data_IF_607971223260
#
_entry.id   IF_607971223260
#
_cell.length_a   1.000
_cell.length_b   1.000
_cell.length_c   1.000
_cell.angle_alpha   90.00
_cell.angle_beta   90.00
_cell.angle_gamma   90.00
#
_symmetry.space_group_name_H-M   'P 1'
#
loop_
_entity.id
_entity.type
_entity.pdbx_description
1 polymer ?
#
# COMPACT_ATOMS: atom_id res chain seq x y z
N UNK A 1 12.40 -39.47 -30.31
CA UNK A 1 12.27 -39.15 -29.55
C UNK A 1 13.17 -38.02 -28.41
N UNK A 2 12.85 -37.02 -28.44
CA UNK A 2 13.70 -36.01 -28.08
C UNK A 2 12.77 -34.65 -27.64
N UNK A 3 11.59 -34.39 -27.81
CA UNK A 3 10.83 -33.71 -27.95
C UNK A 3 9.94 -33.29 -26.26
N UNK A 4 9.78 -34.62 -25.10
CA UNK A 4 9.71 -34.58 -24.16
C UNK A 4 10.51 -33.84 -22.56
N UNK A 5 11.29 -33.42 -23.21
CA UNK A 5 12.32 -32.76 -22.43
C UNK A 5 12.35 -31.28 -22.04
N UNK A 6 11.14 -30.51 -22.08
CA UNK A 6 10.96 -28.94 -21.73
C UNK A 6 9.50 -28.80 -21.54
N UNK A 7 8.56 -29.09 -21.31
CA UNK A 7 6.81 -29.08 -21.11
C UNK A 7 7.21 -28.08 -19.25
N UNK A 8 7.08 -26.97 -19.56
CA UNK A 8 7.15 -26.29 -17.99
C UNK A 8 5.99 -27.11 -16.96
N UNK A 9 6.18 -27.28 -16.01
CA UNK A 9 5.84 -28.27 -14.90
C UNK A 9 4.19 -27.19 -14.73
N UNK A 10 2.75 -27.91 -14.78
CA UNK A 10 1.71 -27.03 -14.93
C UNK A 10 1.09 -27.17 -13.33
N UNK A 11 -0.01 -26.03 -12.79
CA UNK A 11 -0.20 -26.42 -11.49
C UNK A 11 -0.90 -27.56 -10.70
N UNK A 12 -1.45 -28.36 -11.69
CA UNK A 12 -1.72 -29.37 -11.52
C UNK A 12 -0.73 -30.20 -11.12
N UNK A 13 0.43 -30.92 -12.21
CA UNK A 13 1.60 -31.73 -11.41
C UNK A 13 2.43 -30.82 -10.57
N UNK A 14 2.31 -29.98 -9.32
CA UNK A 14 2.74 -29.42 -8.70
C UNK A 14 1.86 -29.88 -7.34
N UNK A 15 0.34 -29.86 -7.81
CA UNK A 15 -0.19 -30.52 -6.74
C UNK A 15 -0.27 -31.82 -6.40
N UNK A 16 -0.22 -32.58 -7.29
CA UNK A 16 0.05 -34.13 -7.31
C UNK A 16 1.10 -34.28 -6.71
N UNK A 17 2.56 -33.54 -6.69
CA UNK A 17 3.54 -33.73 -6.46
C UNK A 17 3.72 -33.43 -4.93
N UNK A 18 3.13 -32.47 -4.24
CA UNK A 18 3.15 -32.55 -2.89
C UNK A 18 2.66 -33.07 -2.51
N UNK A 19 1.00 -33.69 -3.02
CA UNK A 19 0.40 -34.97 -2.24
C UNK A 19 1.37 -35.93 -2.25
N UNK A 20 2.05 -36.53 -3.07
CA UNK A 20 2.55 -37.49 -3.28
C UNK A 20 3.75 -36.90 -2.11
N UNK A 21 3.93 -36.65 -2.04
CA UNK A 21 5.49 -36.23 -0.89
C UNK A 21 4.52 -36.36 0.55
N UNK A 22 3.43 -35.30 0.96
CA UNK A 22 2.51 -35.92 1.97
C UNK A 22 2.00 -37.11 2.46
N UNK A 23 1.93 -37.47 1.28
CA UNK A 23 0.71 -39.22 1.53
C UNK A 23 1.80 -40.01 1.99
N UNK A 24 2.58 -40.14 1.28
CA UNK A 24 3.99 -41.11 0.91
C UNK A 24 3.72 -42.68 0.04
N UNK A 25 2.46 -42.38 -0.86
CA UNK A 25 1.65 -43.50 -1.27
C UNK A 25 0.98 -43.14 -2.42
N UNK A 26 1.59 -43.65 -3.73
CA UNK A 26 0.56 -43.41 -5.03
C UNK A 26 -1.21 -43.52 -4.73
N UNK A 27 -1.71 -44.64 -4.21
CA UNK A 27 -2.96 -44.98 -4.16
C UNK A 27 -3.78 -44.31 -3.47
N UNK A 28 -2.88 -43.66 -2.20
CA UNK A 28 -3.86 -42.51 -1.27
C UNK A 28 -3.76 -41.17 -2.20
N UNK A 29 -2.63 -40.72 -2.70
CA UNK A 29 -2.51 -39.75 -3.64
C UNK A 29 -3.92 -39.74 -4.69
N UNK A 30 -3.64 -40.97 -5.25
CA UNK A 30 -5.24 -40.71 -6.28
C UNK A 30 -6.90 -40.56 -5.87
N UNK A 31 -6.84 -41.26 -4.41
CA UNK A 31 -7.87 -41.62 -3.74
C UNK A 31 -8.05 -39.93 -2.72
N UNK A 32 -7.15 -39.35 -2.42
CA UNK A 32 -7.17 -38.00 -2.37
C UNK A 32 -7.92 -37.06 -3.34
N UNK A 33 -6.76 -37.30 -4.55
CA UNK A 33 -6.84 -36.29 -5.49
C UNK A 33 -7.89 -36.17 -6.51
N UNK A 34 -9.13 -37.95 -6.19
CA UNK A 34 -9.60 -38.51 -7.18
C UNK A 34 -9.18 -38.80 -8.48
N UNK A 35 -8.20 -39.09 -8.69
CA UNK A 35 -7.73 -39.44 -9.46
C UNK A 35 -7.59 -41.13 -9.51
N UNK A 36 -7.34 -42.18 -11.18
CA UNK A 36 -6.69 -42.67 -11.33
C UNK A 36 -5.30 -43.06 -10.90
N UNK A 37 -5.05 -44.35 -10.18
CA UNK A 37 -3.97 -44.75 -9.37
C UNK A 37 -2.68 -45.03 -10.95
N UNK A 38 -2.80 -45.40 -12.17
CA UNK A 38 -2.34 -45.35 -13.46
C UNK A 38 -2.24 -44.08 -13.61
N UNK A 39 -2.98 -43.02 -13.71
CA UNK A 39 -2.55 -41.66 -13.74
C UNK A 39 -1.42 -40.77 -13.09
N UNK A 40 -1.85 -40.88 -11.36
CA UNK A 40 -0.66 -40.12 -10.26
C UNK A 40 0.40 -41.86 -11.17
N UNK A 41 0.41 -42.68 -10.98
CA UNK A 41 1.63 -43.43 -11.35
C UNK A 41 2.24 -42.26 -12.44
N UNK A 42 1.60 -42.48 -13.91
CA UNK A 42 2.64 -41.48 -15.26
C UNK A 42 2.81 -39.90 -14.81
N UNK A 43 2.24 -39.44 -13.82
CA UNK A 43 2.71 -37.85 -13.69
C UNK A 43 3.96 -37.92 -12.90
N UNK A 44 3.65 -39.08 -11.50
CA UNK A 44 4.94 -39.18 -10.87
C UNK A 44 6.39 -39.51 -11.84
N UNK A 45 6.31 -40.14 -12.86
CA UNK A 45 7.38 -40.89 -13.72
C UNK A 45 7.74 -39.70 -14.39
N UNK A 46 6.72 -38.81 -15.03
CA UNK A 46 7.30 -37.34 -15.84
C UNK A 46 7.72 -36.80 -14.73
N UNK A 47 7.40 -36.33 -13.51
CA UNK A 47 8.14 -35.43 -12.39
C UNK A 47 9.43 -36.42 -12.27
N UNK A 48 9.70 -37.35 -11.87
CA UNK A 48 10.92 -37.53 -11.86
C UNK A 48 12.10 -37.58 -13.24
N UNK A 49 11.13 -37.26 -14.52
CA UNK A 49 12.20 -37.03 -15.39
C UNK A 49 12.90 -35.65 -15.31
N UNK A 50 11.75 -35.06 -15.23
CA UNK A 50 12.01 -33.34 -15.27
C UNK A 50 12.36 -32.67 -14.46
N UNK A 51 12.57 -33.44 -13.15
CA UNK A 51 13.38 -32.57 -11.32
C UNK A 51 14.90 -33.49 -11.87
N UNK A 52 15.25 -34.86 -12.44
CA UNK A 52 15.92 -35.56 -12.54
C UNK A 52 16.21 -36.28 -11.11
N UNK A 53 15.51 -36.60 -10.02
CA UNK A 53 15.22 -36.99 -9.28
C UNK A 53 14.49 -38.02 -9.01
N UNK A 54 14.14 -39.36 -8.19
CA UNK A 54 13.42 -40.71 -7.82
C UNK A 54 12.30 -40.34 -6.95
N UNK A 55 12.31 -39.01 -6.42
CA UNK A 55 11.63 -38.33 -5.29
C UNK A 55 10.69 -38.93 -4.08
N UNK A 56 10.55 -40.29 -4.63
CA UNK A 56 9.92 -41.31 -3.65
C UNK A 56 10.99 -42.54 -3.55
N UNK A 57 11.90 -42.50 -2.71
CA UNK A 57 12.19 -44.16 -2.78
C UNK A 57 11.83 -45.42 -1.45
N UNK A 58 11.65 -46.86 -2.35
CA UNK A 58 11.37 -47.75 -1.27
C UNK A 58 12.60 -48.13 -0.21
N UNK A 59 11.87 -47.68 0.82
CA UNK A 59 12.58 -48.39 2.47
C UNK A 59 11.82 -49.27 3.38
N UNK A 60 12.60 -50.35 2.95
CA UNK A 60 11.55 -51.56 3.56
C UNK A 60 10.21 -51.66 2.81
N UNK A 61 8.69 -51.53 3.80
CA UNK A 61 7.39 -51.43 3.22
C UNK A 61 7.07 -50.16 3.13
N UNK A 62 7.75 -49.36 2.86
CA UNK A 62 7.27 -47.87 3.07
C UNK A 62 7.82 -46.97 1.89
N UNK A 63 7.24 -45.92 0.81
CA UNK A 63 8.06 -45.14 0.34
C UNK A 63 8.52 -43.80 0.93
N UNK A 64 9.65 -43.32 0.99
CA UNK A 64 10.09 -42.44 1.58
C UNK A 64 10.48 -41.02 0.35
N UNK A 65 10.33 -40.36 0.86
CA UNK A 65 11.03 -39.27 0.11
C UNK A 65 12.69 -39.01 0.20
N UNK A 66 12.91 -38.53 -0.64
CA UNK A 66 14.34 -38.41 -1.24
C UNK A 66 14.94 -36.96 -0.32
N UNK A 67 16.08 -37.05 -0.38
CA UNK A 67 16.31 -35.60 0.27
C UNK A 67 16.15 -34.31 -0.37
N UNK A 68 16.63 -34.19 -1.61
CA UNK A 68 16.16 -33.54 -2.82
C UNK A 68 14.84 -33.19 -2.71
N UNK A 69 13.78 -34.18 -2.51
CA UNK A 69 12.32 -34.13 -2.41
C UNK A 69 11.81 -33.13 -1.54
N UNK A 70 12.25 -33.69 0.03
CA UNK A 70 12.01 -33.02 1.48
C UNK A 70 12.31 -31.54 1.38
N UNK A 71 13.52 -30.98 0.07
CA UNK A 71 13.82 -29.74 -0.23
C UNK A 71 12.84 -29.15 -0.62
N UNK A 72 12.18 -29.52 -1.45
CA UNK A 72 11.70 -28.90 -2.45
C UNK A 72 10.00 -28.37 -1.95
N UNK A 73 9.76 -29.83 -0.76
CA UNK A 73 8.09 -29.68 0.20
C UNK A 73 8.16 -27.99 0.10
N UNK A 74 8.62 -27.23 0.80
CA UNK A 74 8.58 -26.10 1.16
C UNK A 74 8.21 -24.87 0.43
N UNK A 75 9.32 -25.13 -0.80
CA UNK A 75 9.18 -23.90 -2.02
C UNK A 75 7.60 -24.20 -2.70
N UNK A 76 7.43 -25.73 -2.99
CA UNK A 76 6.05 -26.18 -3.52
C UNK A 76 4.62 -25.57 -2.83
N UNK A 77 4.83 -25.66 -1.76
CA UNK A 77 3.97 -25.21 -0.32
C UNK A 77 3.37 -23.69 -0.89
N UNK A 78 4.82 -23.10 -0.75
CA UNK A 78 4.78 -21.65 -1.00
C UNK A 78 3.93 -21.24 -2.47
N UNK A 79 4.37 -21.43 -3.12
CA UNK A 79 4.20 -21.33 -5.08
C UNK A 79 2.35 -22.04 -5.13
N UNK A 80 2.10 -23.49 -4.59
CA UNK A 80 1.08 -23.36 -4.80
C UNK A 80 -0.16 -22.78 -3.56
N UNK A 81 0.40 -21.76 -2.61
CA UNK A 81 -0.10 -20.90 -2.00
C UNK A 81 -1.06 -19.82 -2.59
N UNK A 82 0.54 -19.06 -3.04
CA UNK A 82 0.48 -18.04 -3.75
C UNK A 82 -0.52 -18.19 -5.01
N UNK A 83 -0.85 -19.23 -5.59
CA UNK A 83 -1.74 -19.46 -6.79
C UNK A 83 -2.90 -19.55 -6.46
N UNK A 84 -3.46 -20.13 -4.87
CA UNK A 84 -4.70 -20.07 -4.06
C UNK A 84 -5.00 -18.30 -3.78
N UNK A 85 -4.51 -17.71 -3.10
CA UNK A 85 -4.29 -16.02 -3.36
C UNK A 85 -4.80 -15.84 -4.94
N UNK A 86 -4.09 -15.67 -5.96
CA UNK A 86 -4.63 -15.53 -6.73
C UNK A 86 -6.01 -15.45 -7.19
N UNK A 87 -6.41 -16.91 -6.92
CA UNK A 87 -7.55 -17.21 -7.42
C UNK A 87 -8.72 -17.39 -6.22
N UNK A 88 -8.42 -16.99 -5.22
CA UNK A 88 -9.47 -17.02 -3.98
C UNK A 88 -10.21 -15.47 -4.48
N UNK A 89 -11.40 -15.57 -3.57
CA UNK A 89 -12.15 -14.30 -3.81
C UNK A 89 -11.37 -13.23 -2.81
N UNK A 90 -11.31 -11.78 -3.19
CA UNK A 90 -10.67 -11.19 -2.09
C UNK A 90 -10.87 -11.06 -0.71
N UNK A 91 -10.48 -11.89 -0.01
CA UNK A 91 -10.40 -12.48 1.97
C UNK A 91 -10.99 -10.80 2.40
N UNK A 92 -12.06 -11.23 3.35
CA UNK A 92 -12.47 -9.94 3.82
C UNK A 92 -11.45 -9.49 4.74
N UNK A 93 -11.18 -8.24 4.92
CA UNK A 93 -9.97 -7.86 5.34
C UNK A 93 -10.09 -7.67 6.94
N UNK A 94 -9.83 -8.54 7.35
CA UNK A 94 -9.82 -8.70 9.25
C UNK A 94 -8.83 -7.56 9.89
N UNK A 95 -8.95 -6.34 10.08
CA UNK A 95 -8.05 -5.38 10.81
C UNK A 95 -6.99 -6.32 11.25
N UNK A 96 -7.52 -6.96 12.40
CA UNK A 96 -7.01 -7.31 13.77
C UNK A 96 -5.77 -8.55 13.22
N UNK A 97 -5.85 -9.29 12.19
CA UNK A 97 -4.95 -10.16 11.83
C UNK A 97 -4.35 -9.45 10.22
N UNK A 98 -4.27 -8.71 9.71
CA UNK A 98 -3.91 -7.93 8.65
C UNK A 98 -2.36 -7.52 8.96
N UNK A 99 -1.49 -7.60 8.33
CA UNK A 99 -0.55 -7.86 8.34
C UNK A 99 0.15 -6.75 7.33
N UNK A 100 -0.16 -5.57 6.33
CA UNK A 100 -0.07 -5.15 5.46
C UNK A 100 0.51 -4.13 5.84
N UNK A 101 1.21 -3.15 4.64
CA UNK A 101 1.51 -1.91 5.19
C UNK A 101 0.74 -0.84 4.08
N UNK A 102 0.14 0.35 5.08
CA UNK A 102 -0.39 0.83 4.10
C UNK A 102 0.45 2.62 3.83
N UNK A 103 0.35 2.84 2.99
CA UNK A 103 1.35 4.00 2.56
C UNK A 103 0.78 5.57 2.39
N UNK A 104 0.63 6.42 2.94
CA UNK A 104 -0.50 7.65 3.03
C UNK A 104 0.67 8.31 2.82
N UNK A 105 0.24 9.70 1.82
CA UNK A 105 0.76 10.86 1.54
C UNK A 105 -0.16 12.20 2.45
N UNK A 106 0.26 12.98 3.36
CA UNK A 106 -0.43 14.22 3.78
C UNK A 106 0.48 15.50 3.92
N UNK A 107 -0.96 16.27 4.05
CA UNK A 107 -0.32 17.92 4.25
C UNK A 107 0.19 18.34 5.03
N UNK A 108 1.37 18.95 5.57
CA UNK A 108 1.82 19.05 6.92
C UNK A 108 0.87 19.90 7.71
N UNK A 109 -0.11 20.63 7.56
CA UNK A 109 -0.90 21.24 8.39
C UNK A 109 -1.66 19.95 8.87
N UNK A 110 -1.99 18.77 8.42
CA UNK A 110 -2.70 17.66 9.06
C UNK A 110 -1.69 16.74 10.05
N UNK A 111 -0.52 16.64 9.66
CA UNK A 111 0.39 15.40 10.66
C UNK A 111 0.39 16.06 11.46
N UNK A 112 0.76 17.45 12.46
CA UNK A 112 0.63 17.53 13.88
C UNK A 112 -0.39 16.89 14.67
N UNK A 113 -1.26 17.64 14.18
CA UNK A 113 -2.74 17.45 14.46
C UNK A 113 -3.68 16.26 14.13
N UNK A 114 -3.81 16.47 13.40
CA UNK A 114 -4.82 14.50 12.54
C UNK A 114 -4.06 13.30 12.73
N UNK A 115 -3.24 13.17 12.19
CA UNK A 115 -2.03 11.87 12.05
C UNK A 115 -2.08 11.38 13.35
N UNK A 116 -1.56 11.59 14.35
CA UNK A 116 -1.24 10.77 15.78
C UNK A 116 -2.75 10.38 15.99
N UNK A 117 -3.53 10.87 16.16
CA UNK A 117 -5.22 10.48 16.20
C UNK A 117 -5.06 9.38 15.51
N UNK A 118 -4.84 9.46 14.18
CA UNK A 118 -4.90 8.52 13.56
C UNK A 118 -4.53 7.25 13.55
N UNK A 119 -3.09 6.87 13.82
CA UNK A 119 -2.05 5.97 14.25
C UNK A 119 -2.43 5.35 15.46
N UNK A 120 -3.00 6.11 16.44
CA UNK A 120 -3.43 5.79 17.57
C UNK A 120 -4.80 4.94 17.28
N UNK A 121 -5.75 5.05 16.70
CA UNK A 121 -6.88 4.29 16.21
C UNK A 121 -7.17 3.11 15.58
N UNK A 122 -5.43 3.45 14.13
CA UNK A 122 -4.99 2.53 13.38
C UNK A 122 -4.23 0.96 14.36
N UNK A 123 -3.56 1.68 15.09
CA UNK A 123 -2.53 0.67 16.26
C UNK A 123 -3.63 0.01 16.90
N UNK A 124 -4.72 0.65 17.03
CA UNK A 124 -5.76 -0.52 18.18
C UNK A 124 -6.35 -1.61 17.16
N UNK A 125 -6.64 -1.09 16.34
CA UNK A 125 -7.93 -1.65 15.67
C UNK A 125 -6.86 -2.36 14.63
N UNK A 126 -5.52 -2.46 14.18
CA UNK A 126 -4.79 -3.39 13.19
C UNK A 126 -3.42 -3.16 13.73
N UNK A 127 -2.93 -4.36 14.59
CA UNK A 127 -1.57 -3.59 15.71
C UNK A 127 -0.39 -4.64 14.56
N UNK A 128 -0.49 -5.28 13.78
CA UNK A 128 0.29 -5.94 12.97
C UNK A 128 0.85 -4.90 11.67
N UNK A 129 -0.45 -4.16 11.12
CA UNK A 129 -0.47 -3.03 10.38
C UNK A 129 0.89 -2.65 10.34
N UNK A 130 1.43 -2.00 9.20
CA UNK A 130 2.66 -0.91 9.04
C UNK A 130 1.96 -0.21 8.51
N UNK A 131 2.93 1.55 9.11
CA UNK A 131 2.25 3.00 8.12
C UNK A 131 3.46 3.37 7.69
N UNK A 132 3.44 3.51 6.68
CA UNK A 132 4.65 4.11 5.66
C UNK A 132 3.93 6.07 5.68
N UNK A 133 3.92 6.83 6.24
CA UNK A 133 3.54 8.47 6.09
C UNK A 133 4.87 8.70 5.44
N UNK A 134 4.31 10.08 4.43
CA UNK A 134 5.29 10.82 3.75
C UNK A 134 4.23 12.26 3.72
N UNK A 135 5.05 13.40 3.64
CA UNK A 135 4.95 14.36 3.42
C UNK A 135 4.23 14.76 2.13
N UNK A 136 3.03 15.50 1.43
CA UNK A 136 2.74 16.10 -0.12
C UNK A 136 3.78 17.37 -0.36
N UNK A 137 4.92 16.77 -1.90
CA UNK A 137 5.77 17.13 -2.30
C UNK A 137 5.56 18.25 -3.89
N UNK A 138 5.89 19.08 -3.78
CA UNK A 138 5.74 19.39 -5.33
C UNK A 138 6.11 18.74 -6.20
N UNK A 139 5.45 18.93 -7.19
CA UNK A 139 5.72 17.75 -8.74
C UNK A 139 6.09 16.04 -8.73
N UNK A 140 5.18 15.84 -7.35
CA UNK A 140 5.35 14.41 -7.70
C UNK A 140 3.83 13.72 -7.87
N UNK A 141 3.39 12.94 -8.58
CA UNK A 141 2.36 12.59 -9.01
C UNK A 141 1.67 11.62 -8.44
N UNK A 142 1.06 12.39 -7.35
CA UNK A 142 0.22 11.94 -6.63
C UNK A 142 -1.01 10.71 -7.30
N UNK A 143 -1.55 11.13 -8.12
CA UNK A 143 -2.53 10.16 -9.41
C UNK A 143 -1.89 9.22 -9.69
N UNK A 144 -0.51 9.06 -10.59
CA UNK A 144 0.13 8.06 -10.85
C UNK A 144 0.24 6.74 -9.97
N UNK A 145 0.95 7.70 -8.58
CA UNK A 145 1.40 6.36 -7.64
C UNK A 145 0.16 6.00 -6.84
N UNK A 146 -0.99 6.77 -6.57
CA UNK A 146 -2.37 6.30 -6.73
C UNK A 146 -2.74 4.60 -7.27
N UNK A 147 -2.54 5.06 -9.10
CA UNK A 147 -2.89 3.65 -9.60
C UNK A 147 -1.94 2.49 -9.52
N UNK A 148 -0.93 3.15 -9.16
CA UNK A 148 0.39 1.98 -9.29
C UNK A 148 0.65 1.17 -8.07
N UNK A 149 -0.20 1.75 -6.57
CA UNK A 149 -0.02 0.55 -5.79
C UNK A 149 0.90 1.23 -4.76
N UNK A 150 1.71 2.32 -5.30
CA UNK A 150 3.05 2.83 -4.53
C UNK A 150 2.22 4.25 -3.32
N UNK A 151 1.02 4.62 -3.08
CA UNK A 151 0.23 5.26 -2.61
C UNK A 151 -1.41 4.39 -2.64
N UNK A 152 -1.69 4.46 -1.22
CA UNK A 152 -2.57 3.94 -0.59
C UNK A 152 -4.13 4.99 -0.50
N UNK A 153 -3.26 6.35 -0.01
CA UNK A 153 -4.16 7.25 0.35
C UNK A 153 -3.34 8.64 0.62
N UNK A 154 -4.07 9.53 0.05
CA UNK A 154 -3.47 10.99 0.06
C UNK A 154 -4.55 12.12 1.01
N UNK A 155 -4.34 12.26 1.60
CA UNK A 155 -4.50 12.74 2.78
C UNK A 155 -4.54 14.43 2.59
N UNK A 156 -5.11 15.61 1.69
CA UNK A 156 -4.77 16.98 1.55
C UNK A 156 -5.54 17.62 0.58
N UNK A 157 -5.77 19.10 0.80
CA UNK A 157 -6.21 20.07 0.24
C UNK A 157 -5.91 19.40 -1.41
N UNK A 158 -6.51 18.96 -2.77
CA UNK A 158 -6.79 19.15 -4.08
C UNK A 158 -7.70 19.54 -4.14
N UNK A 159 -7.86 20.49 -4.85
CA UNK A 159 -9.28 21.50 -5.30
C UNK A 159 -9.74 20.56 -6.57
N UNK A 160 -8.61 20.21 -7.38
CA UNK A 160 -9.07 19.36 -8.86
C UNK A 160 -8.19 18.13 -9.00
N UNK A 161 -8.70 17.46 -8.01
CA UNK A 161 -8.62 15.91 -8.36
C UNK A 161 -8.78 15.43 -9.26
N UNK A 162 -8.19 14.23 -10.24
CA UNK A 162 -8.40 13.56 -11.47
C UNK A 162 -9.78 13.00 -10.99
N UNK A 163 -10.79 12.81 -12.11
CA UNK A 163 -12.05 12.55 -12.22
C UNK A 163 -12.01 10.65 -11.92
N UNK A 164 -10.61 10.20 -11.88
CA UNK A 164 -10.35 8.66 -11.82
C UNK A 164 -10.44 8.45 -10.42
N UNK A 165 -9.97 9.45 -9.56
CA UNK A 165 -9.92 9.50 -8.31
C UNK A 165 -11.09 9.11 -6.99
N UNK A 166 -11.31 8.73 -6.31
CA UNK A 166 -12.16 8.67 -5.17
C UNK A 166 -11.89 9.90 -4.28
N UNK A 167 -12.86 10.90 -4.03
CA UNK A 167 -12.48 11.08 -3.02
C UNK A 167 -13.76 11.46 -1.98
N UNK A 168 -13.37 11.65 -0.75
CA UNK A 168 -14.05 12.10 0.72
C UNK A 168 -14.20 12.99 1.54
N UNK A 169 -14.79 14.06 1.65
CA UNK A 169 -14.76 15.35 2.83
C UNK A 169 -14.33 14.80 3.66
N UNK A 170 -12.85 14.83 4.15
CA UNK A 170 -12.69 14.48 5.59
C UNK A 170 -12.97 15.32 6.69
N UNK A 171 -12.81 16.66 7.04
CA UNK A 171 -13.34 17.75 7.52
C UNK A 171 -13.23 19.31 6.92
N UNK A 172 -13.98 20.39 7.26
CA UNK A 172 -13.63 21.07 7.24
C UNK A 172 -13.50 22.07 7.98
N UNK A 173 -12.33 23.24 8.02
CA UNK A 173 -11.90 24.05 8.92
C UNK A 173 -12.04 25.16 8.70
N UNK A 174 -12.00 26.57 9.16
CA UNK A 174 -12.15 27.94 9.00
C UNK A 174 -10.73 28.41 8.80
N UNK A 175 -10.38 29.40 7.44
CA UNK A 175 -9.22 29.96 7.66
C UNK A 175 -8.65 31.33 8.16
N UNK A 176 -7.91 31.35 9.25
CA UNK A 176 -7.94 32.21 10.67
C UNK A 176 -6.55 33.32 10.27
N UNK A 177 -6.75 34.09 10.47
CA UNK A 177 -5.47 34.82 10.44
C UNK A 177 -4.75 35.02 11.89
N UNK A 178 -3.30 35.24 12.03
CA UNK A 178 -2.83 35.30 13.47
C UNK A 178 -1.69 35.77 13.34
N UNK A 179 -1.58 36.50 14.89
CA UNK A 179 -0.57 37.51 14.66
C UNK A 179 -0.23 37.77 16.65
N UNK A 180 0.88 38.12 16.25
CA UNK A 180 1.26 38.59 17.99
C UNK A 180 -0.14 38.95 18.78
N UNK A 181 0.18 38.50 19.98
CA UNK A 181 -0.42 39.27 21.04
C UNK A 181 -0.52 40.67 21.17
N UNK A 182 0.62 41.27 20.80
CA UNK A 182 0.92 42.87 21.13
C UNK A 182 0.81 43.38 19.32
N UNK A 183 0.79 42.64 18.28
CA UNK A 183 -0.11 43.41 17.41
C UNK A 183 -0.90 44.42 16.91
N UNK A 184 -0.54 45.56 16.19
CA UNK A 184 -1.72 46.55 16.07
C UNK A 184 -2.60 46.16 15.69
N UNK A 185 -3.01 45.13 14.63
CA UNK A 185 -4.13 44.20 14.26
C UNK A 185 -4.69 43.60 15.33
N UNK A 186 -4.12 42.87 16.27
CA UNK A 186 -5.06 42.18 17.41
C UNK A 186 -5.85 43.02 18.15
N UNK A 187 -5.79 44.53 18.29
CA UNK A 187 -6.59 45.57 18.95
C UNK A 187 -7.41 46.10 18.47
N UNK A 188 -7.84 45.58 17.19
CA UNK A 188 -8.83 45.70 16.56
C UNK A 188 -10.44 45.04 16.43
N UNK A 189 -11.38 44.92 16.79
CA UNK A 189 -12.47 44.15 16.65
C UNK A 189 -13.40 43.65 15.88
N UNK A 190 -12.71 44.33 14.68
CA UNK A 190 -12.62 43.50 13.16
C UNK A 190 -11.36 44.11 12.49
N UNK A 191 -11.23 43.10 11.54
CA UNK A 191 -10.07 43.45 10.62
C UNK A 191 -10.46 43.18 8.97
N UNK A 192 -10.56 44.61 8.50
CA UNK A 192 -10.93 44.49 7.00
C UNK A 192 -10.04 44.24 6.26
N UNK A 193 -10.46 44.07 4.78
CA UNK A 193 -9.44 43.36 4.03
C UNK A 193 -8.60 44.80 3.60
N UNK A 194 -8.50 45.67 3.77
CA UNK A 194 -7.88 47.04 3.37
C UNK A 194 -6.53 46.62 4.70
N UNK A 195 -6.63 46.39 5.39
CA UNK A 195 -6.02 46.10 6.81
C UNK A 195 -5.39 44.87 6.78
N UNK A 196 -5.63 43.78 5.94
CA UNK A 196 -4.98 42.55 5.91
C UNK A 196 -4.28 43.05 5.01
N UNK A 197 -4.22 43.43 4.03
CA UNK A 197 -3.41 43.80 2.46
C UNK A 197 -2.48 44.42 2.90
N UNK A 198 -2.31 45.38 3.66
CA UNK A 198 -1.45 46.44 3.99
C UNK A 198 -0.36 45.95 5.53
N UNK A 199 -0.91 44.54 5.53
CA UNK A 199 0.29 44.17 6.58
C UNK A 199 1.35 42.76 6.11
N UNK A 200 1.95 43.01 6.38
CA UNK A 200 3.24 41.83 6.09
C UNK A 200 3.06 40.71 6.63
N UNK A 201 3.27 39.57 5.46
CA UNK A 201 2.44 38.39 5.48
C UNK A 201 3.84 37.61 5.81
N UNK A 202 3.65 36.49 6.53
CA UNK A 202 4.25 35.15 6.43
C UNK A 202 3.19 34.08 5.52
N UNK A 203 4.10 33.37 4.87
CA UNK A 203 3.74 31.91 3.93
C UNK A 203 4.22 30.83 4.20
N UNK A 204 3.49 29.85 4.21
CA UNK A 204 4.74 28.41 3.85
C UNK A 204 4.70 28.41 2.58
N UNK A 205 6.24 27.78 1.87
CA UNK A 205 6.29 27.50 0.57
C UNK A 205 5.18 26.86 -0.28
N UNK A 206 5.23 27.16 -1.24
CA UNK A 206 4.26 27.26 -2.35
C UNK A 206 4.50 25.50 -2.66
N UNK A 207 3.35 24.91 -2.82
CA UNK A 207 3.43 23.39 -3.39
C UNK A 207 3.82 23.16 -5.07
N UNK A 208 3.35 24.61 -5.27
CA UNK A 208 3.58 24.74 -7.13
C UNK A 208 3.20 26.06 -7.63
N UNK A 209 4.38 26.81 -8.32
CA UNK A 209 4.12 27.70 -8.85
C UNK A 209 2.97 28.28 -10.12
N UNK A 210 2.25 27.08 -10.35
CA UNK A 210 1.11 26.93 -11.05
C UNK A 210 -0.33 27.44 -9.81
N UNK A 211 -0.26 26.39 -8.53
CA UNK A 211 -1.13 26.71 -8.18
C UNK A 211 -1.18 27.13 -6.60
N UNK A 212 -1.01 28.87 -6.65
CA UNK A 212 -0.94 28.77 -5.26
C UNK A 212 -2.08 28.51 -4.37
N UNK A 213 -1.53 28.56 -2.89
CA UNK A 213 -2.47 28.15 -2.07
C UNK A 213 -3.42 28.65 -1.77
N UNK A 214 -4.46 28.09 -0.64
CA UNK A 214 -5.84 28.23 -0.78
C UNK A 214 -5.74 29.69 -0.26
N UNK A 215 -5.03 30.37 0.24
CA UNK A 215 -5.52 32.01 0.30
C UNK A 215 -5.41 33.06 -0.80
N UNK A 216 -3.84 32.58 -1.66
CA UNK A 216 -2.97 33.32 -2.94
C UNK A 216 -3.82 32.94 -3.92
N UNK A 217 -4.61 31.72 -4.13
CA UNK A 217 -5.39 31.68 -5.43
C UNK A 217 -7.13 32.32 -5.27
N UNK A 218 -7.51 32.16 -3.70
CA UNK A 218 -8.68 32.77 -3.85
C UNK A 218 -8.26 34.77 -3.93
N UNK A 219 -7.59 35.44 -3.42
CA UNK A 219 -6.57 36.59 -3.34
C UNK A 219 -6.84 37.03 -4.91
N UNK A 220 -6.34 35.92 -5.81
CA UNK A 220 -5.89 36.64 -7.13
C UNK A 220 -7.09 36.19 -8.15
N UNK A 221 -8.20 35.32 -7.72
CA UNK A 221 -9.12 35.77 -8.21
C UNK A 221 -10.30 36.85 -8.00
N UNK A 222 -9.91 37.44 -6.74
CA UNK A 222 -10.63 39.11 -6.72
C UNK A 222 -9.39 39.84 -7.31
N UNK A 223 -8.59 40.10 -7.74
CA UNK A 223 -7.47 40.75 -8.80
C UNK A 223 -6.32 41.34 -7.74
N UNK A 224 -6.45 40.47 -6.16
CA UNK A 224 -5.58 41.20 -4.69
C UNK A 224 -4.46 40.33 -4.90
N UNK A 225 -3.72 40.96 -4.41
CA UNK A 225 -2.39 40.29 -3.78
C UNK A 225 -1.54 40.85 -2.24
N UNK A 226 -1.22 40.11 -1.44
CA UNK A 226 -0.58 40.63 -0.21
C UNK A 226 1.12 40.48 -0.34
N UNK A 227 1.55 41.41 0.68
CA UNK A 227 2.67 41.54 0.95
C UNK A 227 3.73 40.27 1.77
N UNK A 228 4.06 39.43 1.17
CA UNK A 228 4.48 38.55 1.74
C UNK A 228 6.31 38.10 2.25
N UNK A 229 6.47 39.10 3.29
CA UNK A 229 7.82 38.93 3.71
C UNK A 229 8.74 37.69 4.05
N UNK A 230 8.13 37.23 4.84
CA UNK A 230 8.82 35.84 5.16
C UNK A 230 7.79 34.37 4.56
N UNK A 231 9.00 33.16 3.60
CA UNK A 231 8.69 32.34 3.68
C UNK A 231 9.03 31.09 4.25
N UNK A 232 8.60 30.63 4.98
CA UNK A 232 8.76 28.98 5.65
C UNK A 232 8.35 27.87 5.13
N UNK A 233 9.21 26.98 5.23
CA UNK A 233 9.22 25.22 4.89
C UNK A 233 8.34 24.75 5.06
N UNK A 234 7.17 24.61 6.11
CA UNK A 234 5.96 24.16 6.67
C UNK A 234 5.14 24.96 7.19
N UNK A 235 3.96 25.29 7.41
CA UNK A 235 2.68 26.00 7.44
C UNK A 235 3.04 25.69 9.18
N UNK A 236 3.57 24.31 9.86
CA UNK A 236 3.26 24.31 11.27
C UNK A 236 4.28 25.29 12.22
N UNK A 237 5.26 25.66 11.09
CA UNK A 237 6.35 26.65 11.98
C UNK A 237 5.61 27.94 12.23
N UNK A 238 5.21 28.63 11.20
CA UNK A 238 4.61 30.08 11.25
C UNK A 238 4.46 30.70 12.74
N UNK A 239 3.70 29.85 13.84
CA UNK A 239 3.35 30.13 15.62
C UNK A 239 4.68 30.38 15.90
N UNK A 240 5.91 29.69 15.61
CA UNK A 240 7.03 29.98 16.24
C UNK A 240 8.11 30.87 15.04
N UNK A 241 7.80 31.51 14.56
CA UNK A 241 8.44 32.70 13.80
C UNK A 241 8.08 34.29 14.40
#
# INVERSE_FOLDING_TARGET
>A
MRELQNKPLDARQLKILLTLLEQRSVTRTADVLEQSQPYISLVLRKLRATLGDPLLVRSGSKLVPTERALQIIGPLRATLAGIDEIISPAKAFIPESASCTFHIASADCMEAFFLPRLITRIRTAAPEVRLVLRSIEAGYDYAAALAAGELDVVIGNWPNPPENLRTAPLLADDIVCLFNSGHPLAQLSRMSMSDYLQAEHLAPMPISSAHPGPIDGRLAELGLSRDIRIIVPEFNLAPYV
#
